data_IF_618757915205
#
_entry.id   IF_618757915205
#
_cell.length_a   1.000
_cell.length_b   1.000
_cell.length_c   1.000
_cell.angle_alpha   90.00
_cell.angle_beta   90.00
_cell.angle_gamma   90.00
#
_symmetry.space_group_name_H-M   'P 1'
#
loop_
_entity.id
_entity.type
_entity.pdbx_description
1 polymer ?
#
# COMPACT_ATOMS: atom_id res chain seq x y z
N UNK A 1 19.34 1.29 0.54
CA UNK A 1 18.40 2.92 1.11
C UNK A 1 17.69 2.31 0.10
N UNK A 2 16.07 2.59 0.21
CA UNK A 2 14.88 2.23 -0.95
C UNK A 2 14.70 3.83 -1.68
N UNK A 3 14.91 3.84 -2.80
CA UNK A 3 14.34 5.41 -3.52
C UNK A 3 13.45 5.69 -3.53
N UNK A 4 12.93 7.24 -2.65
CA UNK A 4 12.40 7.88 -2.44
C UNK A 4 10.85 8.06 -2.82
N UNK A 5 10.69 7.21 -4.08
CA UNK A 5 9.68 7.58 -5.45
C UNK A 5 9.07 5.88 -4.56
N UNK A 6 9.35 5.02 -4.46
CA UNK A 6 9.03 3.31 -4.10
C UNK A 6 8.52 4.13 -1.52
N UNK A 7 9.17 4.50 -1.15
CA UNK A 7 8.95 5.20 -0.05
C UNK A 7 7.26 5.95 0.06
N UNK A 8 7.42 7.07 -0.67
CA UNK A 8 6.43 8.00 -0.96
C UNK A 8 5.01 6.66 -1.35
N UNK A 9 4.54 6.02 -2.17
CA UNK A 9 3.94 5.18 -2.54
C UNK A 9 3.27 4.30 -1.78
N UNK A 10 4.30 3.15 -0.90
CA UNK A 10 4.05 2.87 0.22
C UNK A 10 3.45 3.78 1.35
N UNK A 11 3.64 4.98 1.02
CA UNK A 11 2.94 5.81 2.32
C UNK A 11 1.51 6.34 2.31
N UNK A 12 1.46 6.63 0.60
CA UNK A 12 0.12 7.18 0.15
C UNK A 12 -0.81 6.06 0.28
N UNK A 13 0.01 4.71 0.15
CA UNK A 13 -1.02 3.16 -0.14
C UNK A 13 -1.27 3.17 1.32
N UNK A 14 -0.85 3.34 2.55
CA UNK A 14 -0.94 2.98 3.74
C UNK A 14 -2.12 4.11 4.17
N UNK A 15 -1.59 5.32 3.71
CA UNK A 15 -3.06 6.23 3.92
C UNK A 15 -4.11 6.15 3.57
N UNK A 16 -4.14 6.03 2.37
CA UNK A 16 -5.24 5.08 1.83
C UNK A 16 -6.28 4.41 2.47
N UNK A 17 -5.42 3.04 3.12
CA UNK A 17 -5.91 2.10 4.05
C UNK A 17 -6.49 1.95 5.49
N UNK A 18 -5.33 3.41 5.87
CA UNK A 18 -5.59 3.46 7.30
C UNK A 18 -6.87 4.31 7.65
N UNK A 19 -7.63 5.52 6.54
CA UNK A 19 -8.37 5.83 6.56
C UNK A 19 -9.44 4.93 6.45
N UNK A 20 -9.64 4.07 4.70
CA UNK A 20 -10.77 3.47 5.14
C UNK A 20 -11.17 2.19 6.61
N UNK A 21 -9.75 1.93 6.97
CA UNK A 21 -9.73 1.06 8.13
C UNK A 21 -10.23 -0.17 7.47
N UNK A 22 -9.37 -0.59 6.45
CA UNK A 22 -9.60 -2.23 5.59
C UNK A 22 -8.56 -2.19 4.52
N UNK A 23 -7.96 -3.47 5.21
CA UNK A 23 -6.69 -3.93 4.40
C UNK A 23 -7.20 -5.43 3.54
N UNK A 24 -8.03 -5.94 3.62
CA UNK A 24 -8.53 -6.35 2.49
C UNK A 24 -7.90 -7.06 1.80
N UNK A 25 -7.96 -8.20 0.93
CA UNK A 25 -7.74 -8.16 -0.56
C UNK A 25 -8.29 -7.30 -1.32
N UNK A 26 -10.01 -7.47 -1.60
CA UNK A 26 -10.43 -7.01 -2.12
C UNK A 26 -10.22 -5.20 -1.90
N UNK A 27 -9.74 -4.56 -1.07
CA UNK A 27 -9.95 -2.99 -0.56
C UNK A 27 -8.22 -2.67 -1.19
N UNK A 28 -7.47 -3.92 -1.08
CA UNK A 28 -5.66 -3.42 -1.51
C UNK A 28 -6.24 -3.69 -3.17
N UNK A 29 -6.89 -4.53 -3.74
CA UNK A 29 -7.23 -4.57 -5.16
C UNK A 29 -7.21 -3.05 -6.12
N UNK A 30 -8.68 -2.71 -4.79
CA UNK A 30 -9.37 -1.88 -5.86
C UNK A 30 -9.32 -0.29 -5.55
N UNK A 31 -8.01 -0.18 -4.17
CA UNK A 31 -7.67 1.63 -3.80
C UNK A 31 -6.06 1.56 -3.83
N UNK A 32 -5.52 0.22 -3.79
CA UNK A 32 -3.80 0.08 -3.44
C UNK A 32 -3.56 -0.62 -4.80
N UNK A 33 -3.83 -0.74 -5.89
CA UNK A 33 -3.46 -1.76 -7.18
C UNK A 33 -1.72 -1.37 -7.35
N UNK A 34 -1.31 -0.43 -7.29
CA UNK A 34 0.24 -0.22 -6.92
C UNK A 34 0.97 -0.67 -5.67
N UNK A 35 0.40 -1.00 -4.79
CA UNK A 35 0.88 -1.18 -3.24
C UNK A 35 0.72 -3.28 -3.77
N UNK A 36 -0.44 -4.02 -4.21
CA UNK A 36 -0.38 -4.91 -4.36
C UNK A 36 0.65 -5.44 -5.47
N UNK A 37 0.95 -4.63 -7.05
CA UNK A 37 2.16 -5.04 -7.68
C UNK A 37 3.69 -4.78 -7.04
N UNK A 38 3.75 -4.27 -5.67
CA UNK A 38 4.83 -3.72 -5.29
C UNK A 38 5.15 -5.18 -4.37
N UNK A 39 4.49 -5.31 -3.74
CA UNK A 39 4.77 -6.67 -3.10
C UNK A 39 4.09 -8.23 -3.53
N UNK A 40 3.78 -8.24 -4.54
CA UNK A 40 3.28 -9.39 -5.07
C UNK A 40 4.07 -9.22 -6.70
N UNK A 41 4.34 -8.09 -7.66
CA UNK A 41 4.63 -8.67 -8.41
C UNK A 41 3.31 -8.07 -9.43
N UNK A 42 3.73 -8.79 -11.34
CA UNK A 42 2.98 -8.64 -12.11
C UNK A 42 1.68 -9.73 -11.97
N UNK A 43 2.01 -10.88 -11.71
CA UNK A 43 1.64 -11.99 -11.40
C UNK A 43 0.87 -13.27 -10.39
N UNK A 44 1.20 -12.48 -9.64
CA UNK A 44 0.35 -12.82 -8.00
C UNK A 44 -0.55 -11.54 -7.51
N UNK A 45 -1.52 -11.98 -7.04
CA UNK A 45 -2.94 -11.10 -6.95
C UNK A 45 -3.11 -10.87 -5.30
N UNK A 46 -4.06 -9.98 -5.47
CA UNK A 46 -4.05 -9.12 -3.90
C UNK A 46 -4.13 -10.30 -2.49
N UNK A 47 -4.32 -11.57 -2.69
CA UNK A 47 -4.02 -12.30 -1.86
C UNK A 47 -3.28 -12.38 -0.89
N UNK A 48 -2.27 -12.46 -1.91
CA UNK A 48 -0.53 -12.74 -2.18
C UNK A 48 0.40 -11.03 -1.35
N UNK A 49 -0.46 -10.33 -2.24
CA UNK A 49 -0.08 -9.03 -1.54
C UNK A 49 -0.69 -8.91 0.02
N UNK A 50 -1.89 -9.34 0.19
CA UNK A 50 -2.15 -9.30 1.43
C UNK A 50 -1.36 -10.47 2.42
N UNK A 51 -1.23 -11.55 2.32
CA UNK A 51 -0.28 -12.39 2.89
C UNK A 51 1.14 -12.02 3.43
N UNK A 52 1.84 -10.67 2.19
CA UNK A 52 3.61 -10.01 2.67
C UNK A 52 2.76 -8.90 3.64
N UNK A 53 1.81 -7.98 3.64
CA UNK A 53 1.52 -7.31 4.08
C UNK A 53 0.97 -7.52 6.03
N UNK A 54 0.49 -8.41 6.02
CA UNK A 54 0.27 -9.37 7.32
C UNK A 54 1.68 -9.66 8.22
N UNK A 55 2.54 -10.31 7.02
CA UNK A 55 4.27 -10.58 7.35
C UNK A 55 4.79 -9.61 7.84
N UNK A 56 4.60 -8.28 7.07
CA UNK A 56 5.21 -7.01 7.63
C UNK A 56 4.81 -5.94 8.84
N UNK A 57 3.64 -7.04 8.76
CA UNK A 57 3.41 -6.06 10.74
C UNK A 57 3.89 -7.44 11.77
N UNK A 58 3.69 -8.99 10.93
CA UNK A 58 4.46 -9.24 12.42
C UNK A 58 5.66 -9.48 12.52
N UNK A 59 6.53 -8.53 11.72
CA UNK A 59 7.86 -8.06 11.99
C UNK A 59 8.08 -7.35 12.75
N UNK A 60 7.10 -6.27 13.11
CA UNK A 60 7.35 -5.45 13.66
C UNK A 60 7.27 -5.59 15.29
N UNK A 61 8.01 -5.05 16.51
CA UNK A 61 7.96 -5.15 17.88
C UNK A 61 5.97 -5.27 18.50
N UNK A 62 5.76 -5.65 19.10
CA UNK A 62 4.33 -6.17 19.57
C UNK A 62 3.95 -5.02 19.63
N UNK A 63 3.88 -3.74 20.11
CA UNK A 63 3.28 -2.89 20.65
C UNK A 63 2.57 -1.95 18.99
N UNK A 64 3.74 -1.61 18.07
CA UNK A 64 3.74 -0.81 16.62
C UNK A 64 2.86 -2.33 15.58
N UNK A 65 3.33 -3.50 16.07
CA UNK A 65 2.45 -4.66 15.12
C UNK A 65 0.74 -4.54 15.55
N UNK A 66 0.89 -4.06 17.03
CA UNK A 66 -0.71 -4.08 17.62
C UNK A 66 -1.53 -2.74 16.73
N UNK A 67 -0.55 -1.94 16.97
CA UNK A 67 -0.82 -0.73 16.23
C UNK A 67 -1.40 -0.23 15.14
N UNK A 68 -0.69 -1.34 13.83
CA UNK A 68 -0.88 -0.90 12.54
C UNK A 68 -1.74 -2.08 12.44
N UNK A 69 -2.24 -3.17 13.04
CA UNK A 69 -3.38 -4.18 12.70
C UNK A 69 -4.57 -3.37 13.10
N UNK A 70 -4.92 -2.52 14.14
CA UNK A 70 -5.83 -1.38 14.71
C UNK A 70 -5.85 -0.65 13.55
N UNK A 71 -4.88 0.42 13.28
CA UNK A 71 -4.66 1.00 12.26
C UNK A 71 -5.58 0.87 11.01
N UNK A 72 -5.31 -0.28 10.27
CA UNK A 72 -5.70 -1.27 9.24
C UNK A 72 -6.81 -1.82 9.68
N UNK A 73 -7.85 -1.94 10.46
CA UNK A 73 -8.88 -2.72 11.02
C UNK A 73 -8.57 -4.03 10.89
N UNK A 74 -7.75 -4.21 10.89
CA UNK A 74 -7.33 -5.81 11.11
C UNK A 74 -7.62 -6.78 12.08
N UNK A 75 -8.62 -7.44 12.48
CA UNK A 75 -8.60 -8.45 13.56
C UNK A 75 -9.85 -7.12 14.62
N UNK A 76 -10.44 -6.46 14.08
CA UNK A 76 -11.40 -4.66 14.63
C UNK A 76 -12.72 -5.54 14.12
N UNK A 77 -13.46 -5.85 14.84
CA UNK A 77 -15.10 -6.21 14.74
C UNK A 77 -16.05 -4.98 13.67
N UNK A 78 -16.41 -5.20 12.48
CA UNK A 78 -17.41 -4.58 11.92
C UNK A 78 -16.86 -2.91 11.43
N UNK A 79 -17.49 -2.34 10.58
CA UNK A 79 -16.87 -1.20 10.35
C UNK A 79 -17.16 0.32 11.29
N UNK A 80 -15.23 0.55 11.53
CA UNK A 80 -14.78 1.20 13.07
C UNK A 80 -14.76 2.12 12.31
N UNK A 81 -14.72 3.47 13.31
CA UNK A 81 -14.43 4.91 13.11
C UNK A 81 -12.47 4.66 13.04
N UNK A 82 -12.18 6.09 12.36
CA UNK A 82 -10.54 6.57 12.88
C UNK A 82 -10.38 6.67 14.11
N UNK A 83 -11.33 7.31 14.68
CA UNK A 83 -10.94 7.28 16.07
C UNK A 83 -11.52 6.41 16.90
N UNK A 84 -11.67 5.39 16.91
CA UNK A 84 -11.72 4.20 17.56
C UNK A 84 -10.80 3.29 17.05
N UNK A 85 -10.29 3.08 15.97
CA UNK A 85 -8.95 2.54 15.48
C UNK A 85 -7.75 3.00 16.28
N UNK A 86 -7.77 4.54 16.28
CA UNK A 86 -6.73 4.89 17.33
C UNK A 86 -6.55 4.70 18.84
N UNK A 87 -7.97 4.78 19.19
CA UNK A 87 -8.17 4.16 20.59
C UNK A 87 -7.22 3.11 20.94
N UNK A 88 -7.75 2.13 20.19
CA UNK A 88 -7.43 0.34 20.28
C UNK A 88 -5.92 0.49 19.87
N UNK A 89 -5.54 1.35 18.92
CA UNK A 89 -3.84 1.67 18.67
C UNK A 89 -3.10 1.99 19.62
N UNK A 90 -3.78 3.28 20.62
CA UNK A 90 -2.91 3.79 22.16
C UNK A 90 -2.83 2.94 22.94
N UNK A 91 -4.13 2.00 23.08
CA UNK A 91 -3.77 1.21 24.03
C UNK A 91 -2.18 0.19 24.17
N UNK A 92 -2.09 -0.32 23.00
CA UNK A 92 -0.58 -0.45 23.01
C UNK A 92 0.30 0.15 23.27
N UNK A 93 0.53 1.15 23.57
CA UNK A 93 1.55 2.20 23.69
C UNK A 93 0.48 2.87 25.44
N UNK A 94 -0.45 2.46 25.86
CA UNK A 94 -0.63 2.55 27.04
C UNK A 94 -1.67 4.43 27.30
N UNK A 95 -1.52 4.70 26.19
CA UNK A 95 -2.07 6.27 25.87
C UNK A 95 -3.47 6.33 25.41
N UNK A 96 -4.06 7.97 25.62
CA UNK A 96 -5.25 8.18 24.51
C UNK A 96 -5.22 8.24 23.07
N UNK A 97 -5.77 8.33 22.25
CA UNK A 97 -6.20 7.97 20.93
C UNK A 97 -5.67 9.71 20.19
N UNK A 98 -5.45 10.64 21.57
CA UNK A 98 -5.37 12.29 20.44
C UNK A 98 -3.29 11.80 21.04
N UNK A 99 -2.97 11.59 21.81
CA UNK A 99 -1.52 11.05 21.99
C UNK A 99 -1.20 10.09 20.89
N UNK A 100 -1.94 9.21 20.69
CA UNK A 100 -1.48 8.03 20.06
C UNK A 100 -1.11 8.95 18.86
N UNK A 101 -2.50 9.47 17.85
CA UNK A 101 -2.15 10.43 16.32
C UNK A 101 -1.02 11.48 16.58
N UNK A 102 -0.27 11.78 17.75
CA UNK A 102 0.72 13.07 17.42
C UNK A 102 1.63 12.29 17.56
N UNK A 103 2.08 11.23 18.65
CA UNK A 103 3.66 10.81 18.73
C UNK A 103 4.11 9.19 18.18
N UNK A 104 2.53 8.55 17.81
CA UNK A 104 3.07 7.06 17.86
C UNK A 104 2.96 6.92 16.40
N UNK A 105 1.27 7.29 15.84
CA UNK A 105 0.81 6.85 14.42
C UNK A 105 1.84 7.17 13.47
N UNK A 106 2.61 8.27 13.43
CA UNK A 106 3.89 8.87 12.33
C UNK A 106 5.11 7.64 12.63
N UNK A 107 5.33 7.08 13.84
CA UNK A 107 5.84 6.22 14.01
C UNK A 107 6.10 4.91 13.22
N UNK A 108 4.45 4.42 13.65
CA UNK A 108 4.21 2.88 13.62
C UNK A 108 4.14 2.51 11.87
N UNK A 109 3.30 4.14 11.10
CA UNK A 109 3.60 3.94 9.62
C UNK A 109 4.93 3.99 9.25
N UNK A 110 5.83 4.54 9.29
CA UNK A 110 7.42 4.61 9.33
C UNK A 110 7.97 3.15 9.48
N UNK A 111 7.77 3.08 10.32
CA UNK A 111 8.63 1.25 10.44
C UNK A 111 7.50 0.26 9.66
N UNK A 112 6.01 0.32 9.53
CA UNK A 112 5.23 -0.46 8.92
C UNK A 112 5.82 0.21 6.97
N UNK A 113 6.08 1.32 6.75
CA UNK A 113 6.75 1.41 5.47
C UNK A 113 7.98 0.83 5.14
N UNK A 114 8.65 0.88 6.47
CA UNK A 114 10.36 0.00 6.13
C UNK A 114 10.28 -1.26 5.65
N UNK A 115 9.18 -2.30 6.77
CA UNK A 115 9.12 -3.45 6.69
C UNK A 115 8.00 -3.80 5.69
N UNK A 116 7.67 -3.19 4.80
CA UNK A 116 6.86 -3.25 3.72
C UNK A 116 7.95 -3.43 2.40
N UNK A 117 8.75 -2.13 2.53
CA UNK A 117 9.81 -2.07 1.56
C UNK A 117 10.95 -3.20 1.33
N UNK A 118 11.30 -3.46 2.88
CA UNK A 118 11.99 -5.09 2.71
C UNK A 118 11.43 -6.16 2.24
N UNK A 119 10.35 -6.26 2.13
CA UNK A 119 9.59 -7.14 1.60
C UNK A 119 8.85 -6.92 -0.08
N UNK A 120 9.17 -5.77 -0.55
CA UNK A 120 9.03 -5.55 -1.81
C UNK A 120 9.29 -6.88 -2.93
N UNK A 121 8.63 -7.32 -3.90
CA UNK A 121 9.32 -8.18 -4.89
C UNK A 121 10.56 -7.16 -5.69
N UNK A 122 11.64 -7.84 -5.64
CA UNK A 122 12.70 -7.79 -6.80
C UNK A 122 12.39 -7.42 -8.02
N UNK A 123 11.13 -7.93 -8.24
CA UNK A 123 10.76 -8.35 -9.78
C UNK A 123 10.07 -7.40 -9.87
N UNK A 124 9.33 -6.68 -9.08
CA UNK A 124 8.71 -5.20 -9.34
C UNK A 124 9.06 -4.52 -10.11
N UNK A 125 8.15 -5.18 -11.72
CA UNK A 125 9.07 -3.30 -12.37
C UNK A 125 7.57 -1.94 -12.32
N UNK A 126 8.27 -1.40 -11.61
CA UNK A 126 7.61 -0.34 -11.76
C UNK A 126 7.04 -0.40 -12.97
N UNK A 127 5.86 0.57 -13.55
CA UNK A 127 5.25 1.00 -14.98
C UNK A 127 5.77 2.61 -14.10
N UNK A 128 7.29 2.92 -14.92
CA UNK A 128 7.63 4.15 -14.51
C UNK A 128 6.65 5.40 -14.91
N UNK A 129 5.93 6.58 -14.59
CA UNK A 129 5.79 7.54 -15.02
C UNK A 129 5.44 7.72 -16.16
N UNK A 130 6.75 7.59 -17.21
CA UNK A 130 7.26 7.88 -18.28
C UNK A 130 6.25 6.90 -19.45
N UNK A 131 5.42 5.78 -19.11
CA UNK A 131 4.99 5.00 -20.10
C UNK A 131 3.60 5.96 -19.97
N UNK A 132 2.91 6.16 -19.17
CA UNK A 132 1.69 6.44 -19.00
C UNK A 132 1.59 7.93 -19.95
N UNK A 133 2.43 9.03 -19.56
CA UNK A 133 3.29 10.20 -19.63
C UNK A 133 3.27 10.35 -21.39
N UNK A 134 4.23 9.09 -22.00
CA UNK A 134 4.39 8.76 -23.14
C UNK A 134 3.47 8.34 -24.02
N UNK A 135 2.38 7.48 -23.32
CA UNK A 135 0.92 7.13 -24.27
C UNK A 135 0.21 8.24 -24.21
N UNK A 136 0.17 9.05 -23.31
CA UNK A 136 -0.24 10.32 -23.07
C UNK A 136 0.09 11.84 -24.16
N UNK A 137 1.56 11.32 -24.35
CA UNK A 137 2.38 12.55 -24.79
C UNK A 137 2.28 12.36 -26.65
N UNK A 138 2.11 11.55 -26.90
CA UNK A 138 2.45 9.98 -28.06
C UNK A 138 1.11 9.46 -28.28
N UNK A 139 -0.21 9.96 -28.90
CA UNK A 139 -1.05 8.94 -28.77
C UNK A 139 -1.11 8.07 -30.14
N UNK A 140 -1.14 6.76 -29.89
CA UNK A 140 -0.53 5.77 -30.76
C UNK A 140 -1.75 6.55 -32.45
N UNK A 141 -0.85 6.12 -33.63
CA UNK A 141 -1.66 6.82 -34.64
C UNK A 141 -2.77 6.36 -34.87
N UNK A 142 -4.09 7.36 -35.51
CA UNK A 142 -5.29 6.57 -35.39
C UNK A 142 -5.22 5.16 -36.25
N UNK A 143 -6.21 4.44 -36.26
CA UNK A 143 -6.19 3.19 -36.78
C UNK A 143 -6.26 3.78 -38.57
N UNK A 144 -6.85 4.66 -39.09
CA UNK A 144 -6.74 5.34 -40.29
C UNK A 144 -5.20 5.49 -40.40
N UNK A 145 -4.30 5.37 -39.99
CA UNK A 145 -2.94 5.40 -40.52
C UNK A 145 -2.35 4.08 -40.79
N UNK A 146 -2.74 3.22 -40.06
CA UNK A 146 -2.29 1.88 -40.51
C UNK A 146 -2.23 1.43 -42.15
N UNK A 147 -1.50 1.61 -42.90
CA UNK A 147 -1.53 1.08 -44.37
C UNK A 147 -0.49 -0.17 -44.08
N UNK A 148 -1.09 -0.97 -44.50
CA UNK A 148 -0.63 -2.49 -44.15
C UNK A 148 0.72 -2.25 -45.77
N UNK A 149 1.13 -2.64 -45.65
CA UNK A 149 2.42 -3.47 -46.56
C UNK A 149 1.76 -4.32 -47.29
N UNK A 150 1.28 -3.69 -48.61
CA UNK A 150 1.34 -5.22 -49.46
C UNK A 150 2.56 -5.52 -49.85
N UNK A 151 3.48 -6.54 -49.43
CA UNK A 151 4.47 -7.67 -50.23
C UNK A 151 4.23 -7.98 -50.90
N UNK A 152 4.83 -7.53 -52.54
CA UNK A 152 4.58 -7.85 -53.67
C UNK A 152 4.68 -9.51 -53.88
#
# INVERSE_FOLDING_TARGET
>A
MPTPTIERRVRNALAILTKLGDASPATLARRTPGLVVLLSGRHTGATAAHAKLLRAIDSLDDAPATAARALLGIGLPGRTTRRERRAVAGEAYRVGWDQFSRAYEPRVITALVIALIDRADPAATYPTPSLIVQILRNPPPPASAFRPRLTR
#
